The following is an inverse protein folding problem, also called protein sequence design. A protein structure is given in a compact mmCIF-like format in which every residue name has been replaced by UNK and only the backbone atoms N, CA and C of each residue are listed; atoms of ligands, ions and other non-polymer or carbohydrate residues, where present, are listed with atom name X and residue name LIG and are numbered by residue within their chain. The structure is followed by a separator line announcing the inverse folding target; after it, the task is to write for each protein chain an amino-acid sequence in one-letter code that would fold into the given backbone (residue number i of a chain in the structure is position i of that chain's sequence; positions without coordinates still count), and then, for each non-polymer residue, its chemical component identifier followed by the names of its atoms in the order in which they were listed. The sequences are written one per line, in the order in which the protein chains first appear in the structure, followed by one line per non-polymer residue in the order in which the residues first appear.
data_IF_231564142935
#
_entry.id   IF_231564142935
#
_cell.length_a   1.000
_cell.length_b   1.000
_cell.length_c   1.000
_cell.angle_alpha   90.00
_cell.angle_beta   90.00
_cell.angle_gamma   90.00
#
_symmetry.space_group_name_H-M   'P 1'
#
loop_
_entity.id
_entity.type
_entity.pdbx_description
1 polymer ?
#
# COMPACT_ATOMS: atom_id res chain seq x y z
N UNK A 1 6.57 -21.78 -6.57
CA UNK A 1 6.33 -22.26 -5.26
C UNK A 1 6.45 -22.03 -3.95
N UNK A 2 5.70 -22.37 -3.14
CA UNK A 2 5.81 -21.75 -1.36
C UNK A 2 7.20 -21.80 -0.68
N UNK A 3 7.65 -20.85 -0.65
CA UNK A 3 8.89 -21.14 -0.30
C UNK A 3 8.83 -21.13 1.49
N UNK A 4 7.81 -21.08 1.99
CA UNK A 4 8.25 -21.18 3.77
C UNK A 4 7.26 -22.87 4.06
N UNK A 5 7.16 -22.79 5.35
CA UNK A 5 5.92 -24.15 5.89
C UNK A 5 5.18 -23.34 7.11
N UNK A 6 4.04 -23.38 7.41
CA UNK A 6 3.73 -23.16 8.37
C UNK A 6 3.93 -23.83 9.58
N UNK A 7 4.66 -23.40 10.95
CA UNK A 7 4.67 -23.46 12.30
C UNK A 7 3.58 -23.03 13.10
N UNK A 8 3.00 -21.93 12.82
CA UNK A 8 1.77 -21.56 13.78
C UNK A 8 0.55 -21.46 12.74
N UNK A 9 -0.78 -21.79 13.57
CA UNK A 9 -2.08 -21.90 12.76
C UNK A 9 -2.96 -20.60 13.89
N UNK A 10 -3.63 -20.37 13.15
CA UNK A 10 -4.77 -19.51 13.25
C UNK A 10 -6.31 -19.89 12.99
N UNK A 11 -6.90 -20.92 13.47
CA UNK A 11 -8.39 -21.37 13.35
C UNK A 11 -9.16 -20.44 12.62
N UNK A 12 -9.64 -20.61 11.20
CA UNK A 12 -10.85 -19.87 10.88
C UNK A 12 -11.80 -20.68 10.43
N UNK A 13 -12.87 -20.10 10.20
CA UNK A 13 -14.52 -21.12 10.20
C UNK A 13 -14.98 -20.01 9.26
N UNK A 14 -15.50 -20.36 7.83
CA UNK A 14 -16.52 -19.74 6.96
C UNK A 14 -17.99 -19.78 7.65
N UNK A 15 -18.37 -18.20 8.54
CA UNK A 15 -19.95 -18.55 8.96
C UNK A 15 -21.09 -19.00 7.73
N UNK A 16 -21.96 -19.38 8.34
CA UNK A 16 -23.44 -19.80 7.51
C UNK A 16 -23.53 -18.46 6.61
N UNK A 17 -24.57 -18.39 5.19
CA UNK A 17 -24.92 -17.42 4.52
C UNK A 17 -25.74 -16.51 5.21
N UNK A 18 -26.69 -17.14 6.03
CA UNK A 18 -27.63 -16.33 7.26
C UNK A 18 -27.02 -15.40 8.06
N UNK A 19 -25.70 -16.08 8.55
CA UNK A 19 -25.15 -15.16 9.61
C UNK A 19 -24.48 -14.01 8.93
N UNK A 20 -23.80 -14.70 7.85
CA UNK A 20 -22.81 -13.44 6.91
C UNK A 20 -24.26 -12.16 6.33
N UNK A 21 -25.28 -12.41 5.97
CA UNK A 21 -26.48 -11.45 5.73
C UNK A 21 -27.02 -11.02 6.70
N UNK A 22 -26.76 -11.73 8.75
CA UNK A 22 -27.19 -10.55 9.15
C UNK A 22 -26.00 -9.85 9.55
N UNK A 23 -24.65 -9.91 9.77
CA UNK A 23 -23.24 -9.52 10.20
C UNK A 23 -23.41 -8.35 8.94
N UNK A 24 -23.68 -8.47 7.79
CA UNK A 24 -23.58 -7.62 7.08
C UNK A 24 -24.36 -6.08 6.98
N UNK A 25 -25.56 -6.39 7.76
CA UNK A 25 -26.87 -5.63 8.27
C UNK A 25 -26.45 -4.71 9.15
N UNK A 26 -26.05 -5.73 10.36
CA UNK A 26 -25.81 -5.12 11.72
C UNK A 26 -24.28 -4.01 11.30
N UNK A 27 -23.36 -4.34 10.48
CA UNK A 27 -22.53 -3.70 9.73
C UNK A 27 -22.52 -1.99 9.29
N UNK A 28 -24.02 -2.61 8.34
CA UNK A 28 -24.62 -1.21 7.81
C UNK A 28 -23.23 -1.31 6.31
N UNK A 29 -23.45 -2.24 5.84
CA UNK A 29 -23.08 -2.19 4.55
C UNK A 29 -21.37 -2.04 4.65
N UNK A 30 -20.98 -2.21 5.11
CA UNK A 30 -19.40 -1.40 5.31
C UNK A 30 -18.78 -2.66 5.70
N UNK A 31 -17.56 -2.65 5.11
CA UNK A 31 -16.50 -4.06 5.25
C UNK A 31 -15.66 -3.27 6.33
N UNK A 32 -15.30 -2.26 6.60
CA UNK A 32 -14.73 -1.68 8.18
C UNK A 32 -15.28 -1.76 9.86
N UNK A 33 -16.70 -2.77 9.48
CA UNK A 33 -17.70 -2.68 10.51
C UNK A 33 -17.90 -4.22 11.25
N UNK A 34 -17.25 -5.04 9.56
CA UNK A 34 -17.45 -6.58 10.06
C UNK A 34 -16.59 -7.03 11.04
N UNK A 35 -17.16 -7.18 11.77
CA UNK A 35 -15.92 -8.31 13.32
C UNK A 35 -15.31 -9.18 12.43
N UNK A 36 -14.14 -9.19 12.82
CA UNK A 36 -12.75 -10.00 11.58
C UNK A 36 -13.19 -11.36 12.88
N UNK A 37 -13.67 -11.90 13.71
CA UNK A 37 -14.50 -13.21 13.99
C UNK A 37 -15.15 -13.71 12.66
N UNK A 38 -16.04 -13.31 12.34
CA UNK A 38 -16.69 -13.30 10.89
C UNK A 38 -16.19 -13.44 9.61
N UNK A 39 -15.04 -13.32 9.41
CA UNK A 39 -14.52 -13.27 7.99
C UNK A 39 -13.93 -14.51 8.20
N UNK A 40 -14.02 -15.40 6.91
CA UNK A 40 -13.35 -16.42 6.42
C UNK A 40 -11.82 -15.74 5.83
N UNK A 41 -12.59 -14.95 4.80
CA UNK A 41 -10.46 -14.72 4.07
C UNK A 41 -10.66 -13.18 4.01
N UNK A 42 -9.55 -12.27 4.48
CA UNK A 42 -9.48 -10.59 5.15
C UNK A 42 -8.16 -10.62 3.83
N UNK A 43 -8.53 -9.61 2.71
CA UNK A 43 -8.00 -9.00 2.18
C UNK A 43 -8.22 -7.48 1.84
N UNK A 44 -8.67 -6.93 2.92
CA UNK A 44 -8.96 -5.61 3.24
C UNK A 44 -7.57 -5.00 3.05
N UNK A 45 -6.40 -5.61 4.10
CA UNK A 45 -5.34 -4.80 3.69
C UNK A 45 -4.54 -5.75 3.68
N UNK A 46 -3.13 -5.77 3.20
CA UNK A 46 -1.82 -6.43 3.50
C UNK A 46 -0.93 -5.60 4.35
N UNK A 47 -1.17 -4.57 4.70
CA UNK A 47 -0.60 -3.58 5.93
C UNK A 47 -0.67 -4.07 7.26
N UNK A 48 0.45 -5.27 8.15
CA UNK A 48 0.16 -5.77 8.96
C UNK A 48 -0.73 -6.93 9.52
N UNK A 49 -0.69 -7.24 8.27
CA UNK A 49 -1.52 -8.21 8.45
C UNK A 49 -0.59 -10.03 7.97
N UNK A 50 -0.08 -9.34 7.98
CA UNK A 50 1.13 -10.62 7.19
C UNK A 50 1.41 -11.72 8.67
N UNK A 51 2.56 -12.57 7.96
CA UNK A 51 3.10 -13.74 8.86
C UNK A 51 3.97 -13.46 8.95
N UNK A 52 4.68 -13.32 10.81
CA UNK A 52 6.07 -12.96 10.70
C UNK A 52 7.04 -14.56 10.31
N UNK A 53 7.84 -14.50 10.44
CA UNK A 53 9.02 -15.57 9.86
C UNK A 53 9.68 -16.06 11.75
N UNK A 54 10.06 -17.65 11.55
CA UNK A 54 10.41 -17.77 12.98
C UNK A 54 11.36 -16.80 13.37
N UNK A 55 12.81 -16.53 12.30
CA UNK A 55 13.48 -15.83 12.81
C UNK A 55 13.50 -14.32 13.24
N UNK A 56 11.89 -13.74 12.82
CA UNK A 56 11.53 -12.25 13.65
C UNK A 56 11.10 -12.79 14.58
N UNK A 57 10.33 -14.25 15.30
CA UNK A 57 10.07 -14.69 16.41
C UNK A 57 10.89 -14.44 17.23
N UNK A 58 11.91 -15.09 16.67
CA UNK A 58 13.01 -15.49 17.69
C UNK A 58 14.06 -13.96 17.83
N UNK A 59 13.86 -12.86 16.86
CA UNK A 59 14.25 -11.37 17.12
C UNK A 59 13.87 -11.16 18.48
N UNK A 60 12.11 -10.96 18.23
CA UNK A 60 11.47 -10.22 19.14
C UNK A 60 11.73 -10.63 21.24
N UNK A 61 12.54 -11.73 20.96
CA UNK A 61 13.22 -12.31 22.37
C UNK A 61 13.89 -11.30 22.30
N UNK A 62 15.16 -11.06 21.91
CA UNK A 62 16.38 -10.07 21.76
C UNK A 62 16.01 -8.79 22.11
N UNK A 63 15.20 -8.30 21.79
CA UNK A 63 14.62 -6.77 22.11
C UNK A 63 14.68 -6.07 23.35
N UNK A 64 15.48 -4.97 23.71
CA UNK A 64 16.25 -4.24 24.80
C UNK A 64 15.20 -3.63 24.63
N UNK A 65 14.76 -3.30 26.19
CA UNK A 65 13.66 -1.83 25.84
C UNK A 65 14.40 -1.00 26.71
N UNK A 66 15.08 -0.28 25.86
CA UNK A 66 16.39 0.58 26.22
C UNK A 66 15.44 2.39 25.63
N UNK A 67 15.65 3.06 26.94
CA UNK A 67 14.75 4.10 26.34
C UNK A 67 15.44 5.24 25.60
N UNK A 68 16.64 5.05 25.29
CA UNK A 68 17.57 5.72 24.26
C UNK A 68 18.71 5.05 24.09
N UNK A 69 18.61 4.60 22.85
CA UNK A 69 20.26 4.48 22.17
C UNK A 69 20.14 2.62 22.57
N UNK A 70 18.85 2.33 22.31
CA UNK A 70 18.88 0.10 22.21
C UNK A 70 20.05 0.12 21.44
N UNK A 71 20.13 -0.95 21.75
CA UNK A 71 20.61 -2.30 20.70
C UNK A 71 19.99 -2.61 19.81
N UNK A 72 18.67 -2.48 19.68
CA UNK A 72 17.39 -3.21 19.03
C UNK A 72 17.52 -1.78 17.80
N UNK A 73 17.70 -0.44 17.99
CA UNK A 73 17.43 0.33 16.99
C UNK A 73 18.93 0.27 16.32
N UNK A 74 20.23 -0.33 16.76
CA UNK A 74 21.55 -0.01 16.28
C UNK A 74 21.39 -1.30 15.15
N UNK A 75 20.80 -2.55 15.26
CA UNK A 75 20.30 -3.26 14.24
C UNK A 75 19.16 -3.12 13.53
N UNK A 76 18.52 -2.08 14.27
CA UNK A 76 17.45 -2.21 12.45
C UNK A 76 18.13 -0.84 11.77
N UNK A 77 19.33 0.27 12.23
CA UNK A 77 20.04 1.37 11.25
C UNK A 77 20.32 0.63 10.52
N UNK A 78 21.28 -0.27 11.18
CA UNK A 78 22.05 -1.47 10.30
C UNK A 78 21.39 -2.41 9.23
N UNK A 79 20.08 -2.55 9.48
CA UNK A 79 19.47 -3.92 8.45
C UNK A 79 19.14 -2.37 7.33
N UNK A 80 18.61 -1.15 7.62
CA UNK A 80 17.78 0.01 6.98
C UNK A 80 19.20 0.53 5.66
N UNK A 81 20.74 0.55 6.41
CA UNK A 81 21.89 0.88 5.71
C UNK A 81 22.21 -0.45 4.71
N UNK A 82 21.98 -1.37 5.06
CA UNK A 82 22.10 -2.60 4.48
C UNK A 82 21.47 -3.27 3.32
N UNK A 83 19.81 -2.67 2.93
CA UNK A 83 19.03 -2.71 2.41
C UNK A 83 19.07 -1.50 1.40
N UNK A 84 18.71 -0.75 2.20
CA UNK A 84 18.75 1.42 1.32
C UNK A 84 19.32 1.61 0.91
N UNK A 85 20.54 1.87 1.67
CA UNK A 85 21.63 2.78 2.11
C UNK A 85 21.56 4.34 2.66
N UNK A 86 20.88 4.54 3.31
CA UNK A 86 20.40 5.44 3.97
C UNK A 86 20.83 4.90 5.90
N UNK A 87 21.75 5.82 6.15
CA UNK A 87 22.68 5.75 7.52
C UNK A 87 21.84 6.45 8.57
N UNK A 88 20.87 7.52 8.25
CA UNK A 88 20.22 8.65 9.15
C UNK A 88 18.93 7.93 9.18
N UNK A 89 18.24 7.15 10.54
CA UNK A 89 16.96 6.83 10.44
C UNK A 89 16.35 7.17 11.40
N UNK A 90 15.18 7.12 11.72
CA UNK A 90 14.38 7.47 12.85
C UNK A 90 12.86 6.53 12.85
N UNK A 91 12.92 5.57 13.43
CA UNK A 91 11.62 4.80 13.74
C UNK A 91 10.45 5.55 13.96
N UNK A 92 9.45 4.79 13.02
CA UNK A 92 8.22 4.92 13.67
C UNK A 92 7.50 4.32 13.93
N UNK A 93 5.97 4.37 14.81
CA UNK A 93 5.27 3.07 15.19
C UNK A 93 4.47 2.66 13.63
N UNK A 94 4.21 3.47 12.54
CA UNK A 94 3.99 2.66 11.04
C UNK A 94 4.49 4.22 10.06
N UNK A 95 3.98 3.62 9.14
CA UNK A 95 4.33 4.21 7.34
C UNK A 95 3.74 6.34 7.87
N UNK A 96 2.29 6.20 8.42
CA UNK A 96 1.57 7.22 8.61
C UNK A 96 1.95 7.99 9.53
N UNK A 97 3.01 7.39 10.33
CA UNK A 97 3.75 8.27 10.93
C UNK A 97 4.85 8.96 10.54
N UNK A 98 5.56 8.31 9.65
CA UNK A 98 7.05 8.15 8.90
C UNK A 98 6.39 9.43 8.31
N UNK A 99 5.25 9.41 7.57
CA UNK A 99 4.77 10.39 6.22
C UNK A 99 4.79 12.09 7.35
N UNK A 100 3.87 11.52 8.29
CA UNK A 100 3.81 12.86 9.07
C UNK A 100 5.06 13.56 9.25
N UNK A 101 6.08 13.04 10.44
CA UNK A 101 7.56 13.15 10.51
C UNK A 101 8.03 13.99 9.51
N UNK A 102 8.45 13.53 7.99
CA UNK A 102 8.61 14.12 6.89
C UNK A 102 8.18 15.24 6.40
N UNK A 103 6.80 15.49 5.81
CA UNK A 103 5.79 16.12 4.96
C UNK A 103 5.82 17.14 6.13
N UNK A 104 5.54 16.80 7.39
CA UNK A 104 5.75 18.31 8.49
C UNK A 104 6.59 18.86 8.79
N UNK A 105 8.01 18.52 8.22
CA UNK A 105 9.30 19.55 7.96
C UNK A 105 9.23 20.16 6.42
N UNK A 106 8.82 19.23 5.60
CA UNK A 106 9.01 19.72 4.16
C UNK A 106 8.02 20.37 3.34
N UNK A 107 6.95 20.53 3.94
CA UNK A 107 5.90 21.33 3.44
C UNK A 107 5.31 22.11 4.25
N UNK A 108 5.19 23.10 3.52
CA UNK A 108 4.19 24.97 4.28
C UNK A 108 3.18 24.88 3.39
N UNK A 109 2.18 25.82 4.19
CA UNK A 109 0.87 26.51 3.30
C UNK A 109 1.13 27.20 2.39
N UNK A 110 0.33 26.69 0.72
CA UNK A 110 0.12 26.76 -0.32
C UNK A 110 1.52 26.67 -1.42
N UNK A 111 2.14 25.15 -0.61
CA UNK A 111 3.48 24.68 -1.23
C UNK A 111 2.31 23.18 -2.69
N UNK A 112 2.76 22.90 -3.90
CA UNK A 112 2.10 22.02 -4.17
C UNK A 112 2.96 20.48 -4.34
N UNK A 113 2.63 19.52 -3.89
CA UNK A 113 3.39 18.42 -4.04
C UNK A 113 3.04 17.31 -5.42
N UNK A 114 4.19 16.73 -5.78
CA UNK A 114 4.42 16.06 -6.93
C UNK A 114 3.98 14.70 -6.87
N UNK A 115 3.17 13.78 -7.31
CA UNK A 115 3.31 12.56 -7.08
C UNK A 115 2.93 11.43 -8.37
N UNK A 116 3.46 10.33 -8.51
CA UNK A 116 3.17 9.56 -9.78
C UNK A 116 1.58 9.05 -9.17
N UNK A 117 1.24 8.95 -8.20
CA UNK A 117 -0.41 8.70 -7.43
C UNK A 117 -0.17 8.69 -5.88
N UNK A 118 -0.68 9.72 -5.40
CA UNK A 118 -1.16 9.53 -3.57
C UNK A 118 -1.74 8.99 -3.12
N UNK A 119 -1.15 8.25 -2.34
CA UNK A 119 -1.73 7.31 -1.41
C UNK A 119 -2.79 8.23 -0.24
N UNK A 120 -3.79 8.29 -0.06
CA UNK A 120 -4.69 8.71 0.66
C UNK A 120 -3.86 9.15 2.22
N UNK A 121 -3.13 8.61 3.04
CA UNK A 121 -2.73 9.01 3.82
C UNK A 121 -1.22 9.99 3.99
N UNK A 122 -0.42 9.84 2.42
CA UNK A 122 0.36 11.07 2.35
C UNK A 122 -0.13 12.56 1.83
N UNK A 123 -1.72 12.45 0.70
CA UNK A 123 -2.69 13.10 0.40
C UNK A 123 -2.71 13.90 1.43
N UNK A 124 -3.43 13.28 2.77
CA UNK A 124 -4.07 13.79 4.15
C UNK A 124 -3.17 14.47 5.00
N UNK A 125 -1.49 13.92 4.82
CA UNK A 125 -0.57 14.94 5.75
C UNK A 125 -0.32 15.69 4.47
N UNK A 126 -0.34 16.00 3.69
CA UNK A 126 0.02 17.11 2.58
C UNK A 126 -0.88 18.19 3.05
N UNK A 127 -2.06 18.52 2.49
CA UNK A 127 -3.46 18.68 2.81
C UNK A 127 -3.28 19.57 4.01
N UNK A 128 -2.72 18.77 5.13
CA UNK A 128 -3.11 19.08 6.72
C UNK A 128 -1.70 20.00 6.97
N UNK A 129 -0.85 20.10 6.52
CA UNK A 129 0.16 20.70 6.29
C UNK A 129 -0.20 22.39 5.40
N UNK A 130 -1.61 22.65 4.51
CA UNK A 130 -1.82 23.58 3.89
C UNK A 130 -1.51 23.23 2.43
N UNK A 131 -0.80 22.21 1.94
CA UNK A 131 -0.11 21.72 0.91
C UNK A 131 -0.88 21.21 -0.02
N UNK A 132 -0.98 21.29 -1.25
CA UNK A 132 -1.70 20.76 -2.35
C UNK A 132 -1.13 19.78 -3.16
N UNK A 133 -2.00 18.06 -2.96
CA UNK A 133 -1.41 17.25 -3.59
C UNK A 133 -1.72 16.78 -5.00
N UNK A 134 -0.79 17.18 -6.00
CA UNK A 134 -1.23 16.79 -7.65
C UNK A 134 -0.74 15.31 -8.22
N UNK A 135 -1.17 14.71 -8.57
CA UNK A 135 -0.83 13.25 -8.69
C UNK A 135 -0.25 13.45 -10.58
N UNK A 136 0.92 13.25 -11.14
CA UNK A 136 1.32 13.14 -12.50
C UNK A 136 1.64 11.76 -12.78
N UNK A 137 0.58 11.07 -12.82
CA UNK A 137 0.49 9.31 -13.34
C UNK A 137 0.73 9.35 -15.37
N UNK A 138 1.57 7.80 -15.42
CA UNK A 138 2.49 8.41 -16.81
C UNK A 138 0.55 7.87 -17.27
N UNK A 139 0.73 8.25 -19.19
CA UNK A 139 -0.73 7.67 -20.02
C UNK A 139 -1.08 6.34 -19.53
N UNK A 140 -2.19 6.11 -19.65
CA UNK A 140 -2.95 4.45 -19.66
C UNK A 140 -2.76 4.27 -17.95
N UNK A 141 -2.53 4.69 -17.20
CA UNK A 141 -2.44 4.68 -15.82
C UNK A 141 -3.72 4.25 -15.01
N UNK A 142 -4.61 4.65 -15.34
CA UNK A 142 -5.95 4.74 -15.67
C UNK A 142 -6.79 3.63 -16.37
N UNK A 143 -6.17 3.52 -17.53
CA UNK A 143 -6.90 2.04 -18.23
C UNK A 143 -6.94 0.63 -17.65
N UNK A 144 -7.74 -0.01 -17.06
CA UNK A 144 -8.10 -0.97 -16.45
C UNK A 144 -7.24 -2.01 -17.44
N UNK A 145 -7.55 -2.47 -19.16
CA UNK A 145 -7.20 -3.30 -19.74
C UNK A 145 -6.23 -3.16 -20.51
N UNK A 146 -5.63 -1.95 -20.44
CA UNK A 146 -4.23 -1.36 -21.17
C UNK A 146 -2.95 -2.62 -20.57
N UNK A 147 -2.31 -3.04 -20.91
CA UNK A 147 -0.93 -4.15 -20.83
C UNK A 147 0.12 -3.46 -21.03
N UNK A 148 1.09 -2.56 -19.84
CA UNK A 148 2.23 -2.07 -20.38
C UNK A 148 2.99 -2.20 -18.79
N UNK A 149 4.12 -2.26 -18.87
CA UNK A 149 4.73 -3.10 -18.21
C UNK A 149 5.23 -2.83 -17.15
N UNK A 150 4.93 -1.01 -16.88
CA UNK A 150 5.06 -0.17 -15.44
C UNK A 150 4.35 1.28 -15.68
N UNK A 151 2.79 0.85 -15.30
CA UNK A 151 1.91 1.73 -15.36
C UNK A 151 1.97 2.48 -14.25
N UNK A 152 2.67 2.03 -13.24
CA UNK A 152 3.19 2.98 -11.75
C UNK A 152 4.31 4.14 -12.38
N UNK A 153 4.51 4.23 -13.14
CA UNK A 153 5.80 5.04 -13.58
C UNK A 153 4.84 7.02 -13.50
N UNK A 154 5.81 7.66 -12.80
CA UNK A 154 5.68 9.17 -12.86
C UNK A 154 5.37 9.97 -14.56
N UNK A 155 4.80 10.97 -14.65
CA UNK A 155 5.11 11.93 -15.60
C UNK A 155 5.78 12.89 -15.33
N UNK A 156 7.48 13.45 -15.93
CA UNK A 156 7.67 14.20 -16.21
C UNK A 156 6.98 15.63 -16.74
N UNK A 157 6.15 15.04 -17.91
CA UNK A 157 5.84 16.26 -18.29
C UNK A 157 5.02 16.59 -17.91
N UNK A 158 3.81 15.88 -17.59
CA UNK A 158 2.34 16.21 -16.69
C UNK A 158 3.42 17.57 -15.31
N UNK A 159 4.35 16.79 -14.80
CA UNK A 159 4.97 17.97 -13.76
C UNK A 159 5.27 18.83 -14.00
N UNK A 160 6.39 19.00 -15.49
CA UNK A 160 6.32 20.53 -15.88
C UNK A 160 5.27 21.58 -16.09
N UNK A 161 4.28 20.60 -16.72
CA UNK A 161 3.18 21.75 -17.01
C UNK A 161 2.73 22.39 -15.42
N UNK A 162 2.50 21.39 -14.61
CA UNK A 162 2.32 21.79 -13.26
C UNK A 162 2.97 23.08 -12.68
N UNK A 163 4.49 22.39 -12.72
CA UNK A 163 5.60 23.70 -12.60
C UNK A 163 5.84 24.83 -13.09
N UNK A 164 5.50 24.49 -14.55
CA UNK A 164 4.91 26.09 -15.35
C UNK A 164 3.98 26.91 -14.77
N UNK A 165 3.04 26.63 -14.40
CA UNK A 165 1.53 27.46 -14.16
C UNK A 165 1.81 27.49 -12.60
N UNK A 166 2.55 26.92 -11.69
CA UNK A 166 3.00 27.41 -10.46
C UNK A 166 3.93 28.10 -10.07
N UNK A 167 4.89 27.66 -10.62
CA UNK A 167 6.36 28.13 -10.37
C UNK A 167 6.77 27.08 -9.24
N UNK A 168 8.88 26.41 -10.03
CA UNK A 168 9.13 26.14 -8.98
C UNK A 168 9.38 26.17 -7.33
N UNK A 169 9.50 27.45 -7.45
CA UNK A 169 9.66 27.48 -5.57
C UNK A 169 8.37 26.64 -5.09
N UNK A 170 7.25 27.31 -5.51
CA UNK A 170 5.67 26.54 -4.88
C UNK A 170 6.24 24.76 -4.68
N UNK A 171 6.91 24.02 -5.64
CA UNK A 171 7.16 22.74 -5.63
C UNK A 171 8.50 22.12 -4.90
N UNK A 172 8.20 22.00 -3.32
CA UNK A 172 9.25 22.04 -2.77
C UNK A 172 9.91 20.33 -2.80
N UNK A 173 8.80 19.79 -2.97
CA UNK A 173 9.50 17.73 -3.05
C UNK A 173 7.77 17.00 -4.15
N UNK A 174 8.85 16.33 -4.46
CA UNK A 174 8.49 15.32 -5.56
C UNK A 174 8.32 14.24 -4.76
N UNK A 175 7.44 13.55 -5.17
CA UNK A 175 7.32 11.71 -4.14
C UNK A 175 6.81 11.04 -5.38
N UNK A 176 7.68 9.81 -5.48
CA UNK A 176 7.31 8.57 -5.91
C UNK A 176 7.29 6.95 -5.15
N UNK A 177 5.98 6.74 -5.10
CA UNK A 177 5.20 5.58 -4.54
C UNK A 177 5.53 4.64 -5.13
N UNK A 178 6.36 2.96 -4.94
CA UNK A 178 6.82 1.94 -5.36
C UNK A 178 6.15 1.11 -4.40
N UNK A 179 5.80 0.02 -4.85
CA UNK A 179 4.71 0.04 -5.81
C UNK A 179 4.23 0.82 -5.79
N UNK A 180 3.02 1.42 -7.04
CA UNK A 180 1.84 2.60 -6.76
C UNK A 180 0.54 1.63 -6.49
N UNK A 181 0.34 1.55 -5.37
CA UNK A 181 -0.78 1.66 -4.45
C UNK A 181 -2.36 2.17 -5.22
N UNK A 182 -2.09 3.14 -5.34
CA UNK A 182 -3.25 4.57 -6.06
C UNK A 182 -3.50 3.71 -7.85
N UNK A 183 -2.50 3.33 -8.12
CA UNK A 183 -1.99 2.99 -9.65
C UNK A 183 -2.58 1.39 -9.59
N UNK A 184 -3.07 0.34 -8.45
CA UNK A 184 -3.74 -1.14 -8.63
C UNK A 184 -2.56 -1.38 -8.85
N UNK A 185 -1.20 -1.21 -7.42
CA UNK A 185 -0.09 -2.02 -7.07
C UNK A 185 0.82 -1.53 -8.49
N UNK A 186 1.37 -0.64 -9.64
CA UNK A 186 1.75 -1.18 -10.12
C UNK A 186 2.86 -0.72 -10.16
N UNK A 187 4.06 -1.31 -10.74
CA UNK A 187 5.71 -1.08 -10.70
C UNK A 187 6.16 -0.03 -11.42
N UNK A 188 7.21 0.78 -10.73
CA UNK A 188 7.93 1.86 -11.39
C UNK A 188 9.08 1.48 -11.81
N UNK A 189 9.41 1.69 -13.19
CA UNK A 189 10.84 1.22 -13.77
C UNK A 189 12.08 2.03 -13.19
N UNK A 190 13.26 1.33 -13.31
CA UNK A 190 14.40 1.95 -12.71
C UNK A 190 15.03 3.47 -13.48
N UNK A 191 14.36 3.30 -14.99
CA UNK A 191 14.61 4.10 -15.38
C UNK A 191 13.59 5.68 -14.74
N UNK A 192 12.30 5.11 -14.68
CA UNK A 192 11.41 6.14 -14.47
C UNK A 192 12.28 6.60 -13.19
N UNK A 193 12.20 6.25 -11.71
CA UNK A 193 13.00 6.45 -10.75
C UNK A 193 14.65 7.61 -11.14
N UNK A 194 15.27 7.40 -12.16
CA UNK A 194 16.44 8.23 -12.58
C UNK A 194 15.63 9.16 -13.31
N UNK A 195 14.55 9.98 -14.18
CA UNK A 195 14.09 10.47 -14.60
C UNK A 195 13.37 11.03 -13.64
N UNK A 196 12.60 10.90 -12.97
CA UNK A 196 12.12 11.76 -10.96
C UNK A 196 13.08 12.08 -10.40
N UNK A 197 14.25 11.77 -10.66
CA UNK A 197 15.23 12.25 -9.64
C UNK A 197 15.85 13.43 -10.33
N UNK A 198 16.28 13.39 -11.65
CA UNK A 198 17.03 14.47 -12.20
C UNK A 198 15.68 15.84 -12.57
N UNK A 199 14.50 15.49 -12.46
CA UNK A 199 13.51 16.19 -12.74
C UNK A 199 12.96 17.32 -11.35
N UNK A 200 13.22 16.45 -9.97
CA UNK A 200 13.32 17.01 -8.63
C UNK A 200 15.23 18.23 -8.53
N UNK A 201 15.67 17.25 -8.84
CA UNK A 201 17.13 18.26 -8.99
C UNK A 201 16.96 19.48 -10.46
N UNK A 202 16.02 19.33 -11.21
CA UNK A 202 15.65 20.31 -12.21
C UNK A 202 15.06 21.66 -11.71
N UNK A 203 14.50 21.38 -10.49
CA UNK A 203 13.21 22.31 -10.12
C UNK A 203 13.79 22.34 -8.33
N UNK A 204 14.79 22.19 -7.55
CA UNK A 204 15.29 22.43 -6.84
C UNK A 204 14.48 21.75 -5.92
N UNK A 205 13.61 20.66 -6.03
CA UNK A 205 12.54 19.73 -5.06
C UNK A 205 13.72 18.80 -4.05
N UNK A 206 13.18 18.38 -2.93
CA UNK A 206 13.51 17.26 -2.38
C UNK A 206 12.44 16.27 -2.52
N UNK A 207 13.43 15.15 -2.96
CA UNK A 207 13.03 13.68 -3.83
C UNK A 207 13.05 12.98 -2.79
N UNK A 208 11.19 12.32 -3.03
CA UNK A 208 11.24 11.75 -1.93
C UNK A 208 10.39 10.02 -2.51
N UNK A 209 11.10 9.04 -1.92
CA UNK A 209 10.71 7.55 -2.45
C UNK A 209 9.23 7.11 -0.96
N UNK A 210 8.53 6.73 -1.54
CA UNK A 210 7.62 5.70 -0.85
C UNK A 210 8.24 4.25 -0.89
N UNK A 211 8.68 3.87 -0.15
CA UNK A 211 9.58 2.66 -0.58
C UNK A 211 8.78 1.81 0.51
N UNK A 212 7.61 1.47 0.91
CA UNK A 212 6.28 0.54 1.32
C UNK A 212 6.40 -0.95 0.57
N UNK A 213 6.60 -1.13 -0.50
CA UNK A 213 7.01 -1.93 -1.38
C UNK A 213 7.74 -2.26 -2.19
N UNK A 214 9.08 -1.63 -2.00
CA UNK A 214 10.13 -1.34 -2.76
C UNK A 214 10.63 -2.78 -3.23
N UNK A 215 11.18 -3.85 -2.91
CA UNK A 215 11.38 -5.40 -2.76
C UNK A 215 10.58 -5.86 -3.72
N UNK A 216 9.18 -5.86 -3.81
CA UNK A 216 8.19 -5.95 -4.84
C UNK A 216 8.44 -5.17 -6.56
N UNK A 217 8.97 -4.02 -6.11
CA UNK A 217 9.05 -2.96 -7.07
C UNK A 217 10.11 -3.55 -7.93
N UNK A 218 11.43 -3.82 -7.37
CA UNK A 218 12.61 -4.24 -7.49
C UNK A 218 12.70 -5.64 -8.01
N UNK A 219 11.37 -6.55 -7.79
CA UNK A 219 10.78 -7.41 -8.17
C UNK A 219 10.68 -7.85 -10.24
N UNK A 220 9.40 -6.74 -10.37
CA UNK A 220 9.49 -6.55 -11.37
C UNK A 220 10.11 -5.95 -12.04
N UNK A 221 11.36 -4.71 -11.65
CA UNK A 221 12.30 -4.52 -12.33
C UNK A 221 12.96 -5.19 -13.01
N UNK A 222 13.24 -6.22 -12.31
CA UNK A 222 14.26 -7.32 -12.29
C UNK A 222 13.80 -8.44 -13.81
N UNK A 223 12.48 -8.39 -13.75
CA UNK A 223 11.78 -9.08 -14.74
C UNK A 223 11.59 -8.67 -16.05
N UNK A 224 11.07 -7.47 -15.70
CA UNK A 224 10.32 -6.23 -16.98
C UNK A 224 11.49 -5.34 -18.24
N UNK A 225 12.43 -5.14 -16.97
CA UNK A 225 13.29 -4.18 -17.34
C UNK A 225 14.47 -5.11 -18.58
N UNK A 226 14.77 -3.98 -19.46
CA UNK A 226 16.49 -4.81 -19.84
C UNK A 226 17.31 -3.98 -19.51
N UNK A 227 18.21 -5.28 -19.08
CA UNK A 227 19.14 -5.36 -18.16
C UNK A 227 20.00 -5.36 -16.92
N UNK A 228 18.55 -5.95 -16.77
CA UNK A 228 18.56 -5.43 -14.78
C UNK A 228 18.03 -7.48 -14.64
N UNK A 229 17.93 -8.26 -15.83
CA UNK A 229 17.52 -10.02 -15.57
C UNK A 229 18.20 -10.28 -14.28
N UNK A 230 20.01 -10.35 -14.32
CA UNK A 230 20.91 -10.66 -13.58
C UNK A 230 21.07 -10.36 -12.57
N UNK A 231 21.14 -9.04 -12.14
CA UNK A 231 20.70 -8.91 -10.57
C UNK A 231 20.32 -9.15 -9.68
N UNK A 232 20.91 -8.91 -8.22
CA UNK A 232 19.59 -9.07 -7.63
C UNK A 232 18.68 -8.39 -6.77
N UNK A 233 17.48 -8.78 -6.36
CA UNK A 233 16.30 -8.02 -6.03
C UNK A 233 16.77 -6.49 -5.37
N UNK A 234 17.99 -7.10 -4.11
CA UNK A 234 18.88 -6.57 -3.26
C UNK A 234 18.93 -5.17 -3.75
N UNK A 235 20.24 -5.29 -4.42
CA UNK A 235 20.76 -4.38 -5.21
C UNK A 235 20.01 -3.32 -6.04
N UNK A 236 18.71 -4.29 -7.07
CA UNK A 236 18.06 -3.24 -7.55
C UNK A 236 17.48 -2.35 -6.61
N UNK A 237 16.82 -3.13 -5.74
CA UNK A 237 15.87 -1.62 -4.68
C UNK A 237 17.09 -0.95 -4.20
N UNK A 238 18.37 -1.17 -3.75
CA UNK A 238 19.54 -0.08 -3.08
C UNK A 238 19.80 0.60 -3.93
N UNK A 239 19.88 0.21 -6.12
CA UNK A 239 20.26 1.82 -6.66
C UNK A 239 18.97 2.34 -6.87
N UNK A 240 17.77 1.78 -6.66
CA UNK A 240 16.32 2.85 -6.73
C UNK A 240 16.64 3.83 -5.52
N UNK A 241 16.36 3.05 -4.70
CA UNK A 241 16.62 3.76 -3.28
C UNK A 241 17.58 5.10 -3.04
N UNK A 242 18.92 5.03 -4.07
CA UNK A 242 19.87 5.90 -3.63
C UNK A 242 20.22 6.69 -4.35
N UNK A 243 18.68 7.15 -5.34
CA UNK A 243 18.51 8.05 -6.26
C UNK A 243 17.50 9.04 -5.42
N UNK A 244 16.90 8.82 -4.30
CA UNK A 244 16.31 9.82 -3.25
C UNK A 244 17.04 10.23 -2.00
N UNK A 245 16.58 11.82 -1.61
CA UNK A 245 17.27 12.54 -0.75
C UNK A 245 16.38 11.69 0.80
N UNK A 246 14.85 11.08 0.52
CA UNK A 246 14.58 10.91 1.71
C UNK A 246 13.49 9.84 1.27
N UNK A 247 13.38 8.70 2.13
CA UNK A 247 12.18 7.63 1.98
C UNK A 247 11.26 7.40 3.09
N UNK A 248 10.12 7.22 3.08
CA UNK A 248 9.13 6.97 4.03
C UNK A 248 9.37 5.26 4.07
N UNK A 249 8.50 5.00 5.06
CA UNK A 249 8.26 3.43 4.80
C UNK A 249 7.55 2.66 6.32
N UNK A 250 6.25 2.06 5.53
CA UNK A 250 5.68 1.16 6.19
C UNK A 250 6.62 -0.12 6.65
N UNK A 251 6.65 -0.81 7.80
CA UNK A 251 7.48 -1.96 7.96
C UNK A 251 6.37 -2.79 8.20
N UNK A 252 5.21 -2.41 8.71
CA UNK A 252 3.89 -3.33 8.27
C UNK A 252 3.73 -4.00 6.87
N UNK A 253 4.19 -3.55 5.79
CA UNK A 253 4.05 -4.05 4.45
C UNK A 253 5.92 -5.10 4.05
N UNK A 254 6.58 -4.27 4.06
CA UNK A 254 7.85 -5.19 3.38
C UNK A 254 8.80 -4.88 4.68
N UNK A 255 8.97 -4.78 5.46
CA UNK A 255 9.51 -5.03 6.77
C UNK A 255 8.83 -6.02 7.43
N UNK A 256 7.78 -6.84 6.96
CA UNK A 256 7.32 -8.35 7.30
C UNK A 256 6.68 -8.52 8.80
N UNK A 257 6.36 -7.35 9.05
CA UNK A 257 6.05 -6.77 10.63
C UNK A 257 4.60 -6.67 10.61
N UNK A 258 4.04 -6.55 12.02
CA UNK A 258 2.16 -5.88 12.03
C UNK A 258 2.38 -4.89 12.62
N UNK A 259 3.22 -3.98 13.12
CA UNK A 259 3.57 -2.77 13.86
C UNK A 259 4.96 -2.73 12.99
N UNK A 260 5.23 -0.79 13.03
CA UNK A 260 6.63 -0.33 12.43
C UNK A 260 6.94 0.14 11.24
N UNK A 261 7.82 0.93 11.29
CA UNK A 261 8.00 2.62 9.68
C UNK A 261 9.32 2.96 10.61
N UNK A 262 9.27 3.79 9.73
CA UNK A 262 10.50 4.50 9.97
C UNK A 262 10.88 5.60 8.76
N UNK A 263 11.64 6.74 8.74
CA UNK A 263 12.24 7.77 7.84
C UNK A 263 13.21 7.45 7.42
N UNK A 264 13.60 7.69 7.07
CA UNK A 264 15.13 7.95 6.77
C UNK A 264 15.69 9.06 5.60
N UNK A 265 16.66 10.17 5.93
CA UNK A 265 16.89 11.33 5.50
C UNK A 265 18.44 10.91 4.97
N UNK A 266 19.16 12.19 3.84
CA UNK A 266 20.29 12.07 3.59
C UNK A 266 20.72 13.37 4.25
N UNK A 267 20.09 14.23 3.98
CA UNK A 267 20.55 15.41 4.13
C UNK A 267 20.33 15.54 6.08
N UNK A 268 21.38 16.12 6.67
CA UNK A 268 21.64 16.08 8.09
C UNK A 268 20.65 17.34 8.82
N UNK A 269 20.80 18.35 8.12
CA UNK A 269 19.65 19.29 8.48
C UNK A 269 18.02 18.87 8.76
N UNK A 270 17.82 18.04 7.69
CA UNK A 270 16.85 17.95 7.80
C UNK A 270 16.40 17.07 8.28
N UNK A 271 17.23 15.49 8.70
CA UNK A 271 17.65 14.55 9.91
C UNK A 271 17.22 15.46 11.12
N UNK A 272 17.87 16.30 11.86
CA UNK A 272 17.66 17.03 12.88
C UNK A 272 16.30 17.35 13.33
N UNK A 273 15.82 18.26 12.01
CA UNK A 273 14.28 18.61 12.05
C UNK A 273 13.13 17.68 12.03
N UNK A 274 13.62 16.17 11.67
CA UNK A 274 12.89 15.00 11.50
C UNK A 274 12.41 14.33 12.76
N UNK A 275 14.02 14.50 13.23
CA UNK A 275 14.38 14.16 14.90
C UNK A 275 13.17 15.20 15.85
N UNK A 276 12.67 16.10 15.90
CA UNK A 276 12.27 17.39 16.83
C UNK A 276 11.11 16.87 16.34
N UNK A 277 10.32 16.66 15.22
CA UNK A 277 9.30 16.69 15.33
C UNK A 277 8.64 14.84 15.41
N UNK A 278 9.65 14.22 15.21
CA UNK A 278 9.51 12.51 15.92
C UNK A 278 9.07 12.41 17.54
N UNK A 279 10.00 13.10 18.21
CA UNK A 279 9.93 13.43 19.52
C UNK A 279 9.07 14.23 20.09
N UNK A 280 8.00 14.62 19.53
CA UNK A 280 6.13 15.44 19.53
C UNK A 280 5.37 14.42 19.21
N UNK A 281 5.68 13.50 18.24
CA UNK A 281 4.30 12.85 17.45
C UNK A 281 4.42 11.30 17.73
N UNK A 282 6.13 10.58 17.99
CA UNK A 282 6.22 9.16 17.54
C UNK A 282 6.59 9.07 18.99
N UNK A 283 7.92 9.57 19.33
CA UNK A 283 8.66 9.07 20.87
C UNK A 283 10.09 9.37 20.48
N UNK A 284 10.94 9.41 21.15
CA UNK A 284 12.25 9.31 21.41
C UNK A 284 13.16 8.75 20.14
N UNK A 285 14.00 9.36 19.20
CA UNK A 285 14.53 9.25 17.92
C UNK A 285 14.97 7.54 17.96
N UNK A 286 15.37 7.21 19.15
CA UNK A 286 15.95 5.53 18.91
C UNK A 286 14.61 4.53 19.47
N UNK A 287 13.67 4.91 19.64
CA UNK A 287 12.29 3.94 19.61
C UNK A 287 11.48 3.98 18.92
N UNK A 288 10.81 5.42 18.18
CA UNK A 288 9.97 6.03 17.82
C UNK A 288 8.13 5.73 18.08
N UNK A 289 8.13 5.43 19.00
CA UNK A 289 6.93 4.64 20.13
C UNK A 289 6.69 3.53 19.76
N UNK A 290 7.93 2.47 19.38
CA UNK A 290 7.67 1.36 19.21
C UNK A 290 8.61 0.57 20.60
N UNK A 291 8.27 -0.92 20.69
CA UNK A 291 9.17 -1.50 21.58
C UNK A 291 10.46 -2.14 21.26
N UNK A 292 11.48 -2.56 21.74
CA UNK A 292 12.74 -2.90 21.33
C UNK A 292 12.41 -4.23 20.19
N UNK A 293 11.15 -5.01 20.98
CA UNK A 293 10.99 -6.27 20.51
C UNK A 293 10.79 -6.14 18.79
N UNK A 294 9.56 -5.08 18.76
CA UNK A 294 9.77 -4.20 17.43
C UNK A 294 9.95 -4.02 16.52
N UNK A 295 11.09 -3.18 16.64
CA UNK A 295 12.13 -2.93 16.23
C UNK A 295 13.08 -3.92 15.67
N UNK A 296 13.25 -5.32 16.50
CA UNK A 296 14.52 -6.20 16.54
C UNK A 296 13.48 -7.07 15.15
N UNK A 297 12.26 -7.42 15.58
CA UNK A 297 11.50 -7.45 14.51
C UNK A 297 11.48 -7.40 13.06
N UNK A 298 11.68 -5.92 12.84
CA UNK A 298 11.67 -5.20 11.42
C UNK A 298 12.89 -4.98 11.12
N UNK A 299 14.03 -5.34 11.86
CA UNK A 299 15.31 -5.23 11.05
C UNK A 299 15.44 -6.72 10.48
N UNK A 300 14.94 -7.97 11.01
CA UNK A 300 15.14 -9.11 10.71
C UNK A 300 14.08 -9.11 9.25
N UNK A 301 12.88 -8.44 9.24
CA UNK A 301 12.36 -8.72 8.18
C UNK A 301 12.56 -8.02 6.84
N UNK A 302 12.82 -6.77 7.26
CA UNK A 302 13.98 -5.83 5.90
C UNK A 302 14.74 -6.87 5.30
N UNK A 303 15.51 -7.58 5.89
CA UNK A 303 16.52 -8.50 5.23
C UNK A 303 15.90 -9.76 4.26
N UNK A 304 15.15 -9.93 4.91
CA UNK A 304 14.57 -10.80 4.23
C UNK A 304 13.38 -10.51 3.19
N UNK A 305 12.76 -9.92 3.41
CA UNK A 305 12.02 -8.67 2.07
C UNK A 305 12.68 -8.98 0.65
N UNK A 306 13.83 -8.61 1.13
CA UNK A 306 14.89 -9.13 -0.45
C UNK A 306 15.11 -10.06 -1.05
N UNK A 307 14.77 -11.21 -0.14
CA UNK A 307 15.43 -12.48 -0.31
C UNK A 307 14.36 -13.17 -1.63
N UNK A 308 14.99 -13.87 -2.29
CA UNK A 308 14.59 -14.19 -3.78
C UNK A 308 13.50 -15.59 -3.26
N UNK A 309 13.44 -16.08 -2.39
CA UNK A 309 12.11 -17.10 -2.68
C UNK A 309 11.04 -16.74 -1.83
N UNK A 310 11.51 -15.58 -0.60
CA UNK A 310 10.31 -14.71 -0.31
C UNK A 310 9.40 -13.74 -1.43
N UNK A 311 10.48 -13.03 -2.27
CA UNK A 311 9.48 -12.06 -3.12
C UNK A 311 9.08 -12.69 -4.51
N UNK A 312 9.64 -13.71 -5.02
CA UNK A 312 9.25 -14.70 -5.80
C UNK A 312 8.05 -15.22 -5.33
N UNK A 313 7.53 -15.98 -4.64
CA UNK A 313 6.53 -16.41 -4.04
C UNK A 313 5.04 -15.68 -3.71
N UNK A 314 5.59 -14.14 -3.34
CA UNK A 314 4.51 -13.39 -3.16
C UNK A 314 4.38 -12.47 -4.59
N UNK A 315 5.16 -12.40 -5.33
CA UNK A 315 4.28 -11.90 -6.54
C UNK A 315 3.84 -13.21 -7.46
N UNK A 316 4.03 -13.94 -7.26
CA UNK A 316 3.51 -15.58 -8.02
C UNK A 316 2.22 -15.62 -7.40
N UNK A 317 1.81 -15.40 -6.33
CA UNK A 317 0.85 -15.90 -5.08
C UNK A 317 -0.33 -14.26 -5.92
N UNK A 318 -0.43 -13.38 -5.90
CA UNK A 318 -0.86 -12.44 -6.46
C UNK A 318 -1.00 -12.22 -8.13
N UNK A 319 -0.10 -12.61 -9.05
CA UNK A 319 -0.50 -13.23 -9.97
C UNK A 319 -1.29 -14.50 -9.81
N UNK A 320 -1.62 -15.68 -9.58
CA UNK A 320 -2.24 -16.70 -9.46
C UNK A 320 -3.62 -16.17 -9.40
N UNK A 321 -3.74 -15.40 -8.10
CA UNK A 321 -5.60 -14.78 -8.00
C UNK A 321 -5.69 -14.08 -9.06
N UNK A 322 -4.78 -13.20 -9.47
CA UNK A 322 -5.36 -12.65 -10.89
C UNK A 322 -5.67 -14.08 -11.88
N UNK A 323 -4.86 -14.34 -12.51
CA UNK A 323 -5.28 -15.80 -13.24
C UNK A 323 -6.46 -16.18 -13.15
N UNK A 324 -6.62 -16.83 -12.04
CA UNK A 324 -7.92 -17.29 -11.52
C UNK A 324 -9.11 -17.00 -11.61
N UNK A 325 -9.12 -15.28 -11.25
CA UNK A 325 -9.99 -14.41 -11.51
C UNK A 325 -10.66 -14.24 -13.24
N UNK A 326 -9.65 -14.11 -13.63
CA UNK A 326 -9.74 -14.14 -15.37
C UNK A 326 -10.15 -15.26 -16.12
N UNK A 327 -9.45 -16.59 -15.53
CA UNK A 327 -10.02 -17.94 -15.82
C UNK A 327 -11.36 -18.17 -15.96
N UNK A 328 -12.61 -17.49 -14.88
CA UNK A 328 -13.67 -17.27 -14.23
C UNK A 328 -14.10 -16.32 -14.72
N UNK A 329 -13.73 -15.38 -15.93
CA UNK A 329 -14.30 -14.10 -16.46
C UNK A 329 -14.45 -12.84 -15.61
N UNK A 330 -14.00 -12.90 -14.22
CA UNK A 330 -14.53 -11.86 -13.78
C UNK A 330 -13.08 -10.97 -14.40
N UNK A 331 -13.35 -9.14 -14.47
CA UNK A 331 -12.55 -8.58 -15.53
C UNK A 331 -11.75 -7.88 -13.88
N UNK A 332 -10.50 -7.95 -14.57
CA UNK A 332 -9.39 -7.08 -13.05
C UNK A 332 -8.64 -6.05 -14.03
N UNK A 333 -8.14 -5.30 -12.94
CA UNK A 333 -7.50 -4.33 -13.78
C UNK A 333 -5.77 -5.02 -13.87
N UNK A 334 -5.11 -4.67 -15.17
CA UNK A 334 -4.40 -5.17 -16.01
C UNK A 334 -3.16 -4.65 -16.25
N UNK A 335 -1.83 -4.78 -16.35
CA UNK A 335 -1.38 -6.11 -15.56
C UNK A 335 -1.69 -6.16 -13.81
N UNK A 336 -1.62 -7.56 -13.27
CA UNK A 336 -1.60 -7.50 -11.82
C UNK A 336 -0.49 -7.07 -11.48
N UNK A 337 -0.80 -6.16 -10.23
CA UNK A 337 -0.07 -5.39 -9.49
C UNK A 337 0.94 -6.26 -8.33
N UNK A 338 2.07 -6.09 -7.79
CA UNK A 338 2.74 -6.69 -6.52
C UNK A 338 1.94 -6.97 -5.24
N UNK A 339 0.89 -6.26 -4.56
CA UNK A 339 0.38 -6.94 -3.83
C UNK A 339 -1.42 -7.36 -3.60
N UNK A 340 -1.80 -7.01 -4.44
CA UNK A 340 -3.38 -6.97 -4.48
C UNK A 340 -4.08 -7.53 -6.18
N UNK A 341 -4.83 -8.23 -6.20
CA UNK A 341 -5.97 -7.81 -7.63
C UNK A 341 -6.75 -7.02 -7.28
N UNK A 342 -6.67 -6.24 -8.13
CA UNK A 342 -7.80 -5.36 -8.80
C UNK A 342 -9.37 -5.44 -9.64
N UNK A 343 -10.21 -5.83 -8.87
CA UNK A 343 -11.58 -6.43 -9.57
C UNK A 343 -11.96 -5.20 -10.10
N UNK A 344 -12.15 -4.91 -11.75
CA UNK A 344 -13.28 -4.06 -12.46
C UNK A 344 -14.96 -3.91 -11.77
N UNK A 345 -15.17 -3.60 -10.72
CA UNK A 345 -16.52 -3.40 -10.27
C UNK A 345 -17.58 -2.77 -11.16
N UNK A 346 -16.72 -1.77 -11.46
CA UNK A 346 -17.42 -0.97 -13.14
C UNK A 346 -18.09 -1.61 -14.02
N UNK A 347 -16.92 -2.37 -14.61
CA UNK A 347 -17.14 -3.46 -15.78
C UNK A 347 -17.93 -4.59 -15.57
N UNK A 348 -18.00 -5.42 -14.14
CA UNK A 348 -18.74 -6.49 -13.60
C UNK A 348 -19.75 -6.41 -12.94
N UNK A 349 -20.34 -4.98 -12.57
CA UNK A 349 -21.54 -4.80 -12.63
C UNK A 349 -22.21 -2.92 -13.31
N UNK A 350 -22.21 -3.31 -14.43
CA UNK A 350 -22.33 -2.13 -15.19
C UNK A 350 -23.58 -1.61 -15.28
N UNK A 351 -24.55 -2.20 -14.60
CA UNK A 351 -26.18 -1.78 -14.88
C UNK A 351 -25.89 -0.57 -13.78
N UNK A 352 -25.14 -1.08 -12.57
CA UNK A 352 -24.93 0.36 -11.19
C UNK A 352 -24.53 1.58 -11.61
N UNK A 353 -24.82 2.95 -11.76
CA UNK A 353 -24.62 4.15 -11.91
C UNK A 353 -23.64 4.00 -10.44
N UNK A 354 -22.68 4.88 -10.86
CA UNK A 354 -21.53 5.27 -9.98
C UNK A 354 -21.83 5.55 -8.28
N UNK A 355 -23.09 6.46 -8.70
CA UNK A 355 -23.90 7.30 -7.13
C UNK A 355 -24.45 5.86 -6.28
N UNK A 356 -24.51 4.83 -6.65
CA UNK A 356 -24.77 3.61 -5.90
C UNK A 356 -23.73 2.47 -5.46
N UNK A 357 -22.59 3.22 -5.85
CA UNK A 357 -21.09 2.53 -5.16
C UNK A 357 -21.37 1.30 -6.01
N UNK A 358 -21.12 0.76 -7.23
CA UNK A 358 -20.37 -0.58 -7.55
C UNK A 358 -19.43 -1.56 -6.57
N UNK A 359 -18.52 -1.15 -6.19
CA UNK A 359 -17.54 -0.92 -6.36
C UNK A 359 -17.78 -1.80 -4.37
N UNK A 360 -18.75 -1.01 -3.60
CA UNK A 360 -18.77 -1.01 -2.33
C UNK A 360 -20.09 -2.31 -2.55
N UNK A 361 -20.64 -2.18 -3.44
CA UNK A 361 -22.02 -3.08 -3.56
C UNK A 361 -21.45 -4.76 -3.99
N UNK A 362 -19.94 -4.95 -4.45
CA UNK A 362 -19.48 -5.87 -5.12
C UNK A 362 -18.65 -6.35 -3.55
N UNK A 363 -17.86 -5.26 -2.80
CA UNK A 363 -17.63 -5.89 -2.01
C UNK A 363 -18.74 -6.78 -0.66
N UNK A 364 -19.75 -5.92 -0.75
CA UNK A 364 -21.19 -6.88 -0.22
C UNK A 364 -20.92 -8.13 0.09
N UNK A 365 -21.29 -8.20 -1.61
CA UNK A 365 -21.34 -9.74 -1.99
C UNK A 365 -20.39 -10.86 -1.91
N UNK A 366 -19.13 -10.17 -2.37
CA UNK A 366 -18.39 -10.85 -2.08
C UNK A 366 -17.90 -11.62 -0.47
N UNK A 367 -18.63 -11.01 0.33
CA UNK A 367 -18.63 -10.93 1.58
C UNK A 367 -20.01 -12.15 1.52
N UNK A 368 -20.84 -11.71 1.33
CA UNK A 368 -22.32 -12.53 1.12
C UNK A 368 -22.03 -13.93 0.93
N UNK A 369 -21.56 -13.70 -0.28
CA UNK A 369 -21.30 -15.60 -1.04
C UNK A 369 -19.74 -16.12 -0.39
N UNK A 370 -18.75 -15.42 -0.17
CA UNK A 370 -17.88 -16.45 0.26
C UNK A 370 -16.89 -15.89 1.76
N UNK A 371 -17.74 -15.46 2.47
CA UNK A 371 -16.90 -14.56 3.59
C UNK A 371 -15.93 -13.71 3.16
N UNK A 372 -15.79 -13.23 2.11
CA UNK A 372 -14.58 -12.52 1.67
C UNK A 372 -14.56 -11.20 2.09
N UNK A 373 -13.86 -10.37 2.86
CA UNK A 373 -13.36 -9.01 2.72
C UNK A 373 -12.68 -8.45 2.00
N UNK A 374 -13.04 -7.61 0.87
CA UNK A 374 -11.81 -6.47 0.43
C UNK A 374 -12.11 -5.10 0.48
N UNK A 375 -11.88 -4.05 -0.15
CA UNK A 375 -12.18 -2.82 -0.07
C UNK A 375 -12.73 -2.32 -1.49
N UNK A 376 -13.37 -1.33 -1.54
CA UNK A 376 -13.99 -0.39 -2.54
C UNK A 376 -12.92 0.84 -2.33
N UNK A 377 -12.58 0.74 -4.01
CA UNK A 377 -11.46 2.41 -4.17
C UNK A 377 -11.73 2.66 -5.29
N UNK A 378 -13.17 3.45 -5.18
CA UNK A 378 -14.11 4.08 -6.31
C UNK A 378 -14.49 5.63 -5.87
N UNK A 379 -15.99 5.57 -6.29
CA UNK A 379 -16.71 6.93 -5.74
C UNK A 379 -16.98 6.86 -4.10
N UNK A 380 -17.18 5.49 -3.50
CA UNK A 380 -17.47 5.46 -2.20
C UNK A 380 -16.56 6.21 -1.09
N UNK A 381 -15.34 5.77 -1.20
CA UNK A 381 -14.17 5.93 -0.67
C UNK A 381 -13.28 7.40 -1.02
N UNK A 382 -13.58 7.92 -2.55
CA UNK A 382 -13.36 8.83 -3.11
C UNK A 382 -14.31 9.97 -3.45
N UNK A 383 -15.11 10.55 -2.71
CA UNK A 383 -16.10 11.42 -3.14
C UNK A 383 -15.97 12.66 -4.10
N UNK A 384 -16.67 12.74 -5.28
CA UNK A 384 -16.41 13.83 -6.16
C UNK A 384 -15.28 13.48 -7.24
N UNK A 385 -14.70 12.40 -7.06
CA UNK A 385 -13.17 12.33 -7.70
C UNK A 385 -13.87 11.10 -8.66
N UNK A 386 -12.64 11.55 -9.89
CA UNK A 386 -13.06 10.82 -11.15
C UNK A 386 -12.08 9.54 -11.78
N UNK A 387 -12.73 8.56 -10.88
CA UNK A 387 -12.13 6.76 -10.49
C UNK A 387 -12.58 5.87 -10.97
N UNK A 388 -11.72 4.84 -11.08
CA UNK A 388 -12.52 3.92 -11.79
C UNK A 388 -13.42 2.96 -10.73
N UNK A 389 -14.24 2.21 -10.64
CA UNK A 389 -15.21 1.60 -9.74
C UNK A 389 -14.29 0.29 -8.81
N UNK A 390 -13.37 0.15 -8.90
CA UNK A 390 -12.56 -0.88 -8.61
C UNK A 390 -12.77 -1.72 -7.17
N UNK A 391 -12.08 -3.16 -6.79
CA UNK A 391 -12.62 -3.86 -5.55
C UNK A 391 -11.05 -3.86 -5.27
N UNK A 392 -10.23 -3.70 -4.60
CA UNK A 392 -8.48 -4.48 -3.88
C UNK A 392 -9.05 -5.31 -3.40
N UNK A 393 -8.55 -6.79 -3.44
CA UNK A 393 -8.23 -7.81 -2.87
C UNK A 393 -6.60 -7.89 -2.57
N UNK A 394 -6.71 -7.17 -1.20
CA UNK A 394 -4.91 -7.36 -0.98
C UNK A 394 -4.56 -8.42 -0.48
N UNK A 395 -3.53 -9.10 -0.66
CA UNK A 395 -3.28 -10.29 -0.14
C UNK A 395 -2.38 -10.33 1.26
N UNK A 396 -2.50 -10.41 2.28
CA UNK A 396 -1.38 -10.70 3.40
C UNK A 396 -0.80 -11.62 3.26
N UNK A 397 0.91 -11.11 3.70
CA UNK A 397 2.18 -11.91 3.07
C UNK A 397 2.27 -12.99 3.83
N UNK A 398 2.31 -13.94 3.82
CA UNK A 398 2.67 -15.33 4.19
C UNK A 398 1.34 -15.55 4.60
N UNK A 399 0.23 -15.72 4.57
CA UNK A 399 -0.58 -16.26 5.63
C UNK A 399 -1.93 -17.03 5.11
N UNK A 400 -2.20 -16.72 3.77
CA UNK A 400 -2.86 -17.45 2.92
C UNK A 400 -2.83 -18.64 1.51
N UNK A 401 -3.17 -19.75 1.62
CA UNK A 401 -3.07 -20.36 0.54
C UNK A 401 -3.76 -20.58 -0.64
N UNK A 402 -3.56 -21.62 -1.59
CA UNK A 402 -4.13 -21.39 -2.46
C UNK A 402 -5.40 -21.40 -2.66
N UNK A 403 -5.89 -22.30 -1.80
CA UNK A 403 -7.12 -23.22 -1.16
C UNK A 403 -8.30 -22.22 -1.05
N UNK A 404 -7.60 -20.72 -0.63
CA UNK A 404 -8.11 -19.58 -0.05
C UNK A 404 -8.27 -18.85 -1.38
N UNK A 405 -7.41 -19.09 -2.19
CA UNK A 405 -7.02 -18.05 -3.72
C UNK A 405 -8.62 -18.72 -4.20
N UNK A 406 -8.67 -19.88 -4.99
CA UNK A 406 -9.38 -20.05 -5.34
C UNK A 406 -11.00 -20.32 -4.52
N UNK A 407 -11.05 -20.02 -3.30
CA UNK A 407 -12.27 -19.87 -2.80
C UNK A 407 -12.35 -18.43 -2.78
N UNK A 408 -11.74 -17.18 -2.99
CA UNK A 408 -11.87 -15.88 -3.58
C UNK A 408 -12.43 -16.42 -5.05
N UNK A 409 -11.76 -16.48 -5.75
CA UNK A 409 -12.13 -16.69 -7.44
C UNK A 409 -13.56 -17.33 -7.54
N UNK A 410 -14.13 -18.75 -6.65
CA UNK A 410 -14.86 -18.73 -7.01
C UNK A 410 -16.38 -17.85 -6.52
N UNK A 411 -15.98 -17.28 -5.50
CA UNK A 411 -17.22 -16.37 -4.66
C UNK A 411 -17.23 -15.18 -5.63
N UNK A 412 -16.15 -14.54 -6.12
CA UNK A 412 -16.03 -13.47 -7.00
C UNK A 412 -17.44 -13.85 -8.31
N UNK A 413 -16.81 -15.32 -8.32
CA UNK A 413 -17.45 -15.66 -10.78
C UNK A 413 -18.85 -16.19 -9.78
N UNK A 414 -19.25 -16.44 -8.73
CA UNK A 414 -20.61 -16.83 -8.56
C UNK A 414 -21.19 -15.64 -8.53
N UNK A 415 -20.49 -14.31 -7.70
CA UNK A 415 -21.32 -13.30 -8.03
C UNK A 415 -21.85 -12.85 -9.65
N UNK A 416 -20.30 -13.06 -10.33
CA UNK A 416 -20.15 -12.25 -11.82
C UNK A 416 -21.59 -13.26 -12.70
N UNK A 417 -21.93 -14.62 -12.26
CA UNK A 417 -22.75 -15.18 -12.51
C UNK A 417 -24.27 -14.35 -12.33
N UNK A 418 -24.84 -13.82 -10.96
CA UNK A 418 -25.95 -13.03 -10.89
C UNK A 418 -26.01 -11.53 -10.77
N UNK A 419 -24.81 -11.33 -11.73
CA UNK A 419 -24.53 -9.77 -11.49
C UNK A 419 -25.67 -8.61 -11.84
N UNK A 420 -26.63 -9.52 -12.54
CA UNK A 420 -27.57 -8.29 -12.70
C UNK A 420 -28.61 -8.25 -12.13
N UNK A 421 -28.35 -9.05 -10.95
CA UNK A 421 -29.32 -9.18 -9.41
C UNK A 421 -28.76 -8.43 -8.20
N UNK A 422 -27.48 -8.21 -8.78
CA UNK A 422 -26.98 -6.67 -7.59
C UNK A 422 -27.80 -5.85 -7.41
N UNK A 423 -27.88 -4.95 -6.12
CA UNK A 423 -28.32 -3.99 -6.00
C UNK A 423 -27.53 -3.14 -5.74
N UNK A 424 -27.67 -1.76 -6.34
CA UNK A 424 -26.42 -0.63 -5.60
C UNK A 424 -26.96 -0.47 -4.26
N UNK A 425 -26.04 0.62 -3.62
CA UNK A 425 -26.11 1.26 -2.32
C UNK A 425 -26.23 2.65 -2.07
N UNK A 426 -27.10 3.22 -0.83
CA UNK A 426 -26.99 4.68 -0.93
C UNK A 426 -26.50 4.72 0.69
N UNK A 427 -26.21 5.61 0.97
CA UNK A 427 -25.28 6.47 2.19
C UNK A 427 -26.59 6.54 3.21
N UNK A 428 -26.47 6.41 4.49
CA UNK A 428 -27.60 6.38 5.03
C UNK A 428 -27.16 7.16 6.30
N UNK A 429 -25.40 6.95 6.42
CA UNK A 429 -25.39 8.34 7.41
C UNK A 429 -24.20 8.60 7.40
N UNK A 430 -23.27 9.54 7.60
CA UNK A 430 -22.04 10.09 6.91
C UNK A 430 -21.16 10.75 8.25
N UNK A 431 -20.17 10.55 8.41
CA UNK A 431 -19.25 11.09 9.52
C UNK A 431 -19.10 12.23 9.40
N UNK A 432 -19.06 13.21 10.14
CA UNK A 432 -17.96 14.48 9.96
C UNK A 432 -17.06 15.14 8.64
N UNK A 433 -16.38 14.29 9.03
CA UNK A 433 -15.29 14.31 8.11
C UNK A 433 -15.60 13.11 6.53
N UNK A 434 -16.56 13.74 5.33
CA UNK A 434 -16.66 13.35 4.28
C UNK A 434 -15.71 12.41 3.62
N UNK A 435 -14.52 13.12 3.68
CA UNK A 435 -13.65 12.35 3.00
C UNK A 435 -12.62 10.62 3.72
N UNK A 436 -13.37 10.67 5.06
CA UNK A 436 -12.70 9.75 5.57
C UNK A 436 -14.21 8.69 5.73
N UNK A 437 -15.66 8.93 4.65
CA UNK A 437 -17.21 8.42 4.73
C UNK A 437 -16.70 6.66 5.25
N UNK A 438 -15.73 6.30 4.01
CA UNK A 438 -15.52 5.02 3.88
C UNK A 438 -15.33 3.91 4.96
N UNK A 439 -14.74 4.85 5.91
CA UNK A 439 -13.99 4.07 7.28
C UNK A 439 -14.93 3.89 8.21
N UNK A 440 -16.49 5.04 8.18
CA UNK A 440 -17.45 4.22 9.23
C UNK A 440 -18.71 4.96 8.51
N UNK A 441 -19.12 5.29 7.25
CA UNK A 441 -20.11 5.43 7.03
C UNK A 441 -21.17 4.34 6.90
N UNK A 442 -22.67 4.75 7.42
CA UNK A 442 -23.57 3.47 7.24
C UNK A 442 -24.17 3.24 5.51
N UNK A 443 -24.52 2.54 4.95
CA UNK A 443 -25.17 2.32 3.68
C UNK A 443 -26.39 1.58 3.98
N UNK A 444 -27.35 1.23 2.90
CA UNK A 444 -28.49 0.86 2.38
C UNK A 444 -28.86 -0.20 1.52
N UNK A 445 -29.06 -0.85 1.08
CA UNK A 445 -29.37 -1.31 -0.03
C UNK A 445 -30.38 -0.40 -1.06
N UNK A 446 -30.33 -0.07 -2.48
CA UNK A 446 -31.41 1.07 -2.62
C UNK A 446 -32.81 0.00 -3.43
#
# INVERSE_FOLDING_TARGET
MRSYKAKMVEPITLPSRERREEVLAEAGYNAFNIPAENVYVDLLTDSGTGTMSDAQWAALFRGDESYAGSESFHRLREAVEDVTGFSRVIPTHQGRGAENVLYGCLVEEGDVVLNNAHFDTTRAHIANQGGDPVDCPVEGARDPVRDAPFKGNFSADRARDVVDDVGAERVPVVVLTITNNSTAGQPVSAANVRETAAFAEEIDATFVIDACRFAENAHFVRRREEGYEDRTVADIAREQLSHADAIVMSGKKEALVNIGGFVAVRDADLFERAKQRAILYEGFPTYGGMSGRDIEAMAVGLREAVEPPYVEDRVEQVEELGRMLEERGVPIYRPVGGHAVYVDAGELLSHLPSEQFPGQALVCELYREGGVRGVELGSFAFPGADRLELVRLAIPRRTYGREHLEHVADAAAAVGERAPEVTGLEVVSEPPTPELRHFSAELAPV
#
